data_IF_334177291747
#
_entry.id   IF_334177291747
#
_cell.length_a   1.000
_cell.length_b   1.000
_cell.length_c   1.000
_cell.angle_alpha   90.00
_cell.angle_beta   90.00
_cell.angle_gamma   90.00
#
_symmetry.space_group_name_H-M   'P 1'
#
loop_
_entity.id
_entity.type
_entity.pdbx_description
1 polymer ?
#
# COMPACT_ATOMS: atom_id res chain seq x y z
N UNK A 1 24.47 2.46 5.31
CA UNK A 1 25.74 1.57 6.07
C UNK A 1 25.36 2.57 7.80
N UNK A 2 24.68 2.08 8.42
CA UNK A 2 24.61 2.42 9.92
C UNK A 2 24.05 1.53 10.90
N UNK A 3 25.44 0.91 11.32
CA UNK A 3 24.75 -0.09 12.73
C UNK A 3 24.37 0.19 13.55
N UNK A 4 23.11 -0.40 13.98
CA UNK A 4 22.83 -0.50 15.23
C UNK A 4 23.52 -0.84 16.48
N UNK A 5 24.56 -0.80 17.64
CA UNK A 5 24.88 -1.30 18.12
C UNK A 5 24.06 -1.33 19.49
N UNK A 6 23.78 -2.52 19.89
CA UNK A 6 23.03 -3.27 21.23
C UNK A 6 24.03 -3.14 22.14
N UNK A 7 23.69 -2.89 23.35
CA UNK A 7 24.58 -2.75 24.48
C UNK A 7 23.71 -3.35 25.57
N UNK A 8 24.25 -4.74 26.05
CA UNK A 8 23.85 -5.43 26.71
C UNK A 8 24.17 -4.99 28.22
N UNK A 9 23.29 -5.69 29.26
CA UNK A 9 23.36 -5.18 30.46
C UNK A 9 24.12 -5.61 31.23
N UNK A 10 25.08 -5.18 31.93
CA UNK A 10 25.78 -5.70 32.85
C UNK A 10 25.36 -5.34 34.43
N UNK A 11 24.68 -6.28 35.15
CA UNK A 11 23.90 -6.59 36.23
C UNK A 11 25.11 -6.11 37.22
N UNK A 12 25.64 -5.18 38.11
CA UNK A 12 26.35 -5.54 39.80
C UNK A 12 25.25 -5.41 41.20
N UNK A 13 25.20 -6.25 41.49
CA UNK A 13 25.06 -5.87 42.68
C UNK A 13 25.69 -5.08 43.93
N UNK A 14 25.17 -4.50 44.36
CA UNK A 14 25.11 -3.71 45.14
C UNK A 14 25.00 -3.85 46.70
N UNK A 15 25.45 -3.76 47.75
CA UNK A 15 25.24 -4.15 49.00
C UNK A 15 24.76 -3.24 50.34
N UNK A 16 24.14 -2.93 51.19
CA UNK A 16 23.82 -1.83 51.34
C UNK A 16 24.48 -1.39 52.95
N UNK A 17 24.67 -0.24 52.56
CA UNK A 17 24.56 0.18 54.44
C UNK A 17 24.89 2.24 53.86
N UNK A 18 23.43 2.63 54.74
CA UNK A 18 23.48 3.61 55.09
C UNK A 18 23.79 4.87 54.31
N UNK A 19 22.93 5.58 53.69
CA UNK A 19 22.56 7.21 53.35
C UNK A 19 21.40 7.88 53.88
N UNK A 20 21.19 8.65 55.13
CA UNK A 20 19.81 9.38 55.44
C UNK A 20 19.31 9.78 54.22
N UNK A 21 17.40 9.45 54.15
CA UNK A 21 17.19 10.26 53.09
C UNK A 21 16.50 11.33 53.64
N UNK A 22 16.62 12.59 52.95
CA UNK A 22 16.43 13.57 53.14
C UNK A 22 16.12 14.45 52.23
N UNK A 23 15.41 13.36 50.81
CA UNK A 23 14.96 14.18 49.52
C UNK A 23 13.26 14.29 49.55
N UNK A 24 12.89 13.66 50.61
CA UNK A 24 11.24 12.84 50.53
C UNK A 24 10.60 14.11 50.81
N UNK A 25 10.77 15.17 51.54
CA UNK A 25 10.35 15.75 52.26
C UNK A 25 9.84 17.19 51.66
N UNK A 26 10.17 17.48 50.16
CA UNK A 26 9.46 18.90 49.01
C UNK A 26 8.99 17.55 47.97
N UNK A 27 8.57 16.71 47.84
CA UNK A 27 7.43 16.05 46.98
C UNK A 27 6.29 16.08 47.57
N UNK A 28 5.93 15.70 48.92
CA UNK A 28 4.40 16.21 49.87
C UNK A 28 3.59 17.37 49.55
N UNK A 29 4.54 18.11 49.98
CA UNK A 29 3.98 19.75 49.43
C UNK A 29 3.47 20.22 48.38
N UNK A 30 4.58 20.15 47.51
CA UNK A 30 3.90 20.47 45.85
C UNK A 30 2.85 19.68 45.65
N UNK A 31 2.57 18.11 46.08
CA UNK A 31 1.38 17.40 45.47
C UNK A 31 -0.02 18.37 46.46
N UNK A 32 0.01 18.14 47.76
CA UNK A 32 -0.93 18.44 48.78
C UNK A 32 -1.48 19.87 48.09
N UNK A 33 -0.65 20.82 47.40
CA UNK A 33 -0.90 22.09 46.41
C UNK A 33 -1.83 22.35 45.67
N UNK A 34 -1.25 20.89 44.84
CA UNK A 34 -1.89 20.85 43.62
C UNK A 34 -3.13 19.97 44.05
N UNK A 35 -2.98 19.23 44.69
CA UNK A 35 -4.58 18.44 45.49
C UNK A 35 -5.29 19.92 46.11
N UNK A 36 -4.54 20.76 46.53
CA UNK A 36 -5.65 21.89 47.34
C UNK A 36 -6.39 22.16 45.97
N UNK A 37 -5.71 22.94 44.86
CA UNK A 37 -5.99 23.97 44.17
C UNK A 37 -6.46 23.20 43.35
N UNK A 38 -6.78 21.64 42.78
CA UNK A 38 -7.37 20.80 42.02
C UNK A 38 -8.75 20.77 43.18
N UNK A 39 -9.09 21.02 44.25
CA UNK A 39 -9.97 21.09 45.24
C UNK A 39 -11.03 21.86 45.24
N UNK A 40 -10.04 23.13 45.06
CA UNK A 40 -11.09 24.49 44.83
C UNK A 40 -11.43 24.69 42.97
N UNK A 41 -10.99 23.89 42.37
CA UNK A 41 -11.59 23.78 41.20
C UNK A 41 -12.92 22.76 40.74
N UNK A 42 -12.85 22.13 41.81
CA UNK A 42 -14.00 20.97 42.06
C UNK A 42 -14.74 21.49 42.33
N UNK A 43 -14.86 22.44 43.07
CA UNK A 43 -16.65 23.39 44.38
C UNK A 43 -17.58 23.52 43.45
N UNK A 44 -18.72 22.79 43.84
CA UNK A 44 -20.07 23.07 43.33
C UNK A 44 -20.66 21.40 42.69
N UNK A 45 -21.91 21.56 41.91
CA UNK A 45 -22.13 20.54 41.65
C UNK A 45 -21.36 19.90 40.21
N UNK A 46 -21.82 18.47 40.11
CA UNK A 46 -21.36 17.98 38.87
C UNK A 46 -21.47 18.42 37.90
N UNK A 47 -22.59 18.90 37.62
CA UNK A 47 -22.83 19.64 36.25
C UNK A 47 -22.05 21.48 36.25
N UNK A 48 -21.88 21.54 37.59
CA UNK A 48 -20.97 23.12 37.17
C UNK A 48 -19.42 22.50 37.01
N UNK A 49 -19.48 22.18 37.90
CA UNK A 49 -17.93 21.74 37.52
C UNK A 49 -17.48 21.36 35.64
N UNK A 50 -18.33 20.31 35.57
CA UNK A 50 -18.67 20.11 34.17
C UNK A 50 -18.57 21.67 32.98
N UNK A 51 -19.07 22.31 33.43
CA UNK A 51 -19.28 23.05 32.86
C UNK A 51 -18.44 24.12 32.60
N UNK A 52 -17.23 24.07 33.86
CA UNK A 52 -16.02 25.17 34.07
C UNK A 52 -14.79 23.94 33.44
N UNK A 53 -14.68 22.77 33.38
CA UNK A 53 -13.96 22.27 32.27
C UNK A 53 -14.45 22.89 31.23
N UNK A 54 -15.46 22.58 29.98
CA UNK A 54 -16.05 23.17 28.93
C UNK A 54 -15.63 24.50 28.76
N UNK A 55 -15.91 25.28 29.38
CA UNK A 55 -15.05 26.51 29.64
C UNK A 55 -13.67 26.91 29.33
N UNK A 56 -12.87 26.27 30.04
CA UNK A 56 -11.61 25.76 29.94
C UNK A 56 -10.80 25.67 28.37
N UNK A 57 -11.71 24.15 28.16
CA UNK A 57 -11.43 24.20 26.66
C UNK A 57 -11.78 25.03 26.00
N UNK A 58 -12.80 25.48 25.44
CA UNK A 58 -13.43 26.14 25.09
C UNK A 58 -12.11 27.57 24.49
N UNK A 59 -11.96 28.13 25.73
CA UNK A 59 -10.41 29.11 25.96
C UNK A 59 -9.25 28.86 25.60
N UNK A 60 -8.81 27.40 25.51
CA UNK A 60 -7.45 26.66 24.80
C UNK A 60 -7.66 26.80 23.43
N UNK A 61 -9.41 26.18 22.78
CA UNK A 61 -9.78 26.67 21.48
C UNK A 61 -9.66 27.70 21.01
N UNK A 62 -9.51 28.66 21.48
CA UNK A 62 -9.41 30.18 20.95
C UNK A 62 -7.80 30.22 20.77
N UNK A 63 -7.11 29.80 21.99
CA UNK A 63 -5.75 30.05 21.56
C UNK A 63 -5.10 28.67 20.80
N UNK A 64 -5.79 28.28 20.19
CA UNK A 64 -5.59 26.99 18.94
C UNK A 64 -5.08 26.04 19.53
N UNK A 65 -4.97 25.94 21.20
CA UNK A 65 -3.94 24.47 22.02
C UNK A 65 -5.22 23.56 22.30
N UNK A 66 -5.30 22.92 20.77
CA UNK A 66 -5.99 21.41 20.79
C UNK A 66 -5.90 20.03 21.30
N UNK A 67 -4.67 19.98 21.79
CA UNK A 67 -4.52 19.01 22.74
C UNK A 67 -5.18 19.40 24.15
N UNK A 68 -4.79 20.38 24.61
CA UNK A 68 -5.40 20.80 25.60
C UNK A 68 -6.86 21.03 26.01
N UNK A 69 -7.28 21.82 24.80
CA UNK A 69 -8.62 22.07 25.04
C UNK A 69 -9.21 19.94 24.88
N UNK A 70 -8.82 19.70 23.75
CA UNK A 70 -9.22 18.27 24.08
C UNK A 70 -9.34 17.18 25.70
N UNK A 71 -8.26 17.61 26.27
CA UNK A 71 -8.08 17.54 28.05
C UNK A 71 -8.98 17.94 28.61
N UNK A 72 -9.30 18.98 28.20
CA UNK A 72 -10.19 19.68 29.75
C UNK A 72 -11.67 19.13 29.01
N UNK A 73 -12.27 19.29 27.90
CA UNK A 73 -13.41 18.35 27.84
C UNK A 73 -13.78 16.89 27.96
N UNK A 74 -12.44 16.38 27.64
CA UNK A 74 -12.06 15.03 28.23
C UNK A 74 -12.66 14.84 30.09
N UNK A 75 -12.17 15.92 30.77
CA UNK A 75 -12.24 15.79 32.01
C UNK A 75 -13.65 16.14 32.19
N UNK A 76 -13.88 17.22 31.56
CA UNK A 76 -15.75 17.34 31.48
C UNK A 76 -16.45 16.09 31.31
N UNK A 77 -16.35 15.63 30.54
CA UNK A 77 -16.38 14.50 30.41
C UNK A 77 -16.93 13.32 31.27
N UNK A 78 -15.53 13.23 31.92
CA UNK A 78 -15.10 11.97 32.93
C UNK A 78 -15.96 12.20 34.37
N UNK A 79 -16.26 14.08 34.68
CA UNK A 79 -17.05 14.32 35.75
C UNK A 79 -18.34 14.24 35.70
N UNK A 80 -18.64 14.18 34.34
CA UNK A 80 -20.59 13.71 33.70
C UNK A 80 -20.75 12.59 34.12
N UNK A 81 -20.06 11.73 33.72
CA UNK A 81 -19.77 9.89 34.26
C UNK A 81 -19.51 9.76 35.74
N UNK A 82 -18.78 10.79 36.20
CA UNK A 82 -18.53 10.50 37.54
C UNK A 82 -19.52 9.83 38.34
N UNK A 83 -19.34 9.42 40.25
CA UNK A 83 -20.72 8.84 40.86
C UNK A 83 -20.94 10.14 41.78
N UNK A 84 -21.95 10.32 42.09
CA UNK A 84 -22.58 11.29 42.58
C UNK A 84 -22.20 11.87 44.08
N UNK A 85 -21.30 10.72 44.82
CA UNK A 85 -21.14 11.02 46.46
C UNK A 85 -19.95 11.84 46.39
N UNK A 86 -19.09 12.28 45.40
CA UNK A 86 -17.94 13.18 45.58
C UNK A 86 -18.56 14.30 45.06
N UNK A 87 -19.58 14.88 44.62
CA UNK A 87 -19.92 16.47 44.49
C UNK A 87 -21.10 17.22 45.26
N UNK A 88 -21.08 18.20 45.47
CA UNK A 88 -22.13 18.86 45.56
C UNK A 88 -23.38 18.31 45.78
N UNK A 89 -24.44 18.56 46.33
CA UNK A 89 -25.74 18.22 45.78
C UNK A 89 -26.55 19.32 45.74
N UNK A 90 -26.98 18.95 44.21
CA UNK A 90 -27.81 20.14 43.56
C UNK A 90 -29.16 20.37 44.58
N UNK A 91 -29.51 21.61 44.41
CA UNK A 91 -30.68 22.23 45.29
C UNK A 91 -31.81 22.31 44.16
N UNK A 92 -31.60 21.69 42.94
CA UNK A 92 -32.78 21.52 41.59
C UNK A 92 -32.45 20.21 40.81
N UNK A 93 -32.64 18.75 41.32
CA UNK A 93 -32.32 17.90 40.71
C UNK A 93 -32.69 17.57 39.28
N UNK A 94 -33.80 18.48 38.67
CA UNK A 94 -34.20 18.38 37.11
C UNK A 94 -33.64 19.73 36.01
N UNK A 95 -32.89 20.35 36.57
CA UNK A 95 -32.60 21.32 36.37
C UNK A 95 -30.73 21.00 36.51
N UNK A 96 -30.46 20.23 37.35
CA UNK A 96 -28.94 19.34 37.55
C UNK A 96 -28.94 18.57 36.37
N UNK A 97 -29.99 17.93 35.76
CA UNK A 97 -29.74 16.83 35.40
C UNK A 97 -30.07 17.33 33.64
N UNK A 98 -30.56 18.36 33.49
CA UNK A 98 -30.79 19.37 32.53
C UNK A 98 -29.50 19.73 31.96
N UNK A 99 -27.98 20.19 32.65
CA UNK A 99 -27.19 20.97 32.60
C UNK A 99 -26.04 19.99 32.25
N UNK A 100 -26.23 18.88 33.00
CA UNK A 100 -25.19 17.47 32.77
C UNK A 100 -25.69 16.79 31.30
N UNK A 101 -26.87 16.94 30.76
CA UNK A 101 -27.28 16.68 29.26
C UNK A 101 -26.61 17.41 28.37
N UNK A 102 -27.07 19.24 28.89
CA UNK A 102 -26.20 20.16 27.77
C UNK A 102 -24.78 20.22 27.89
N UNK A 103 -24.06 19.95 28.87
CA UNK A 103 -22.63 19.50 29.33
C UNK A 103 -21.82 18.28 28.50
N UNK A 104 -23.00 17.69 28.53
CA UNK A 104 -22.69 16.08 28.06
C UNK A 104 -22.52 16.29 25.96
N UNK A 105 -23.59 16.67 25.60
CA UNK A 105 -23.62 17.00 24.30
C UNK A 105 -22.63 18.52 23.94
N UNK A 106 -22.14 19.24 24.64
CA UNK A 106 -21.61 20.45 24.34
C UNK A 106 -19.93 19.89 24.30
N UNK A 107 -19.74 19.13 25.38
CA UNK A 107 -18.42 18.41 25.33
C UNK A 107 -17.86 17.34 24.17
N UNK A 108 -18.74 16.68 24.06
CA UNK A 108 -18.41 15.76 22.71
C UNK A 108 -18.26 16.32 21.29
N UNK A 109 -19.09 17.33 21.23
CA UNK A 109 -18.87 17.96 20.25
C UNK A 109 -17.83 18.67 19.70
N UNK A 110 -17.63 19.76 20.82
CA UNK A 110 -16.36 20.53 21.45
C UNK A 110 -15.06 19.30 20.93
N UNK A 111 -14.58 18.58 21.74
CA UNK A 111 -13.83 17.31 21.34
C UNK A 111 -13.91 16.84 20.37
N UNK A 112 -14.60 16.59 19.71
CA UNK A 112 -14.87 16.26 18.22
C UNK A 112 -13.90 17.43 17.31
N UNK A 113 -14.49 18.77 17.65
CA UNK A 113 -13.81 19.68 16.62
C UNK A 113 -12.21 19.18 17.04
N UNK A 114 -12.05 19.11 17.88
CA UNK A 114 -10.39 19.15 18.87
C UNK A 114 -10.07 17.58 17.68
N UNK A 115 -10.60 16.86 17.64
CA UNK A 115 -10.11 15.60 17.17
C UNK A 115 -10.31 15.32 16.01
N UNK A 116 -10.64 16.37 15.34
CA UNK A 116 -10.68 17.05 13.92
C UNK A 116 -9.21 17.39 13.66
N UNK A 117 -9.23 18.70 13.87
CA UNK A 117 -7.90 19.18 14.09
C UNK A 117 -6.21 18.68 14.32
N UNK A 118 -6.72 17.82 15.07
CA UNK A 118 -5.84 16.93 15.30
C UNK A 118 -5.57 16.08 14.75
N UNK A 119 -6.31 14.99 13.55
CA UNK A 119 -5.97 14.35 13.08
C UNK A 119 -6.57 13.01 13.32
N UNK A 120 -7.47 13.01 14.22
CA UNK A 120 -7.89 11.97 15.41
C UNK A 120 -9.09 11.50 15.06
N UNK A 121 -9.49 11.31 13.36
CA UNK A 121 -10.79 10.86 12.68
C UNK A 121 -11.34 9.38 13.46
N UNK A 122 -10.55 8.73 13.67
CA UNK A 122 -11.98 7.57 14.60
C UNK A 122 -12.20 8.41 16.11
N UNK A 123 -11.83 9.07 16.48
CA UNK A 123 -11.98 9.87 17.95
C UNK A 123 -13.41 10.72 17.78
N UNK A 124 -12.77 11.82 16.66
CA UNK A 124 -13.97 13.00 16.07
C UNK A 124 -15.65 11.83 15.71
N UNK A 125 -15.72 11.29 14.88
CA UNK A 125 -16.54 10.26 14.55
C UNK A 125 -17.30 9.39 15.70
N UNK A 126 -16.59 9.33 16.77
CA UNK A 126 -17.14 8.56 18.15
C UNK A 126 -17.90 9.85 18.83
N UNK A 127 -17.04 10.67 19.31
CA UNK A 127 -17.97 11.99 19.51
C UNK A 127 -19.01 12.89 19.12
N UNK A 128 -18.79 12.34 17.52
CA UNK A 128 -20.35 13.27 16.73
C UNK A 128 -21.16 11.95 16.91
N UNK A 129 -21.02 10.82 17.18
CA UNK A 129 -21.95 9.99 17.36
C UNK A 129 -22.92 10.16 18.35
N UNK A 130 -22.04 10.00 19.52
CA UNK A 130 -22.22 10.80 20.99
C UNK A 130 -23.33 11.42 20.87
N UNK A 131 -22.66 12.61 20.50
CA UNK A 131 -23.49 13.59 20.23
C UNK A 131 -24.77 13.71 19.28
N UNK A 132 -24.51 12.91 18.48
CA UNK A 132 -25.94 12.99 17.68
C UNK A 132 -27.17 12.19 18.53
N UNK A 133 -26.59 10.62 19.18
CA UNK A 133 -27.65 10.46 20.16
C UNK A 133 -28.01 11.05 21.23
N UNK A 134 -27.45 12.30 21.45
CA UNK A 134 -28.10 13.31 22.66
C UNK A 134 -28.79 14.22 21.75
N UNK A 135 -28.38 14.79 20.72
CA UNK A 135 -29.59 15.67 19.97
C UNK A 135 -29.20 15.27 18.44
N UNK A 136 -30.03 14.74 17.44
CA UNK A 136 -30.07 14.15 16.67
C UNK A 136 -30.10 15.79 15.77
N UNK A 137 -30.33 16.87 15.99
CA UNK A 137 -30.49 17.96 15.17
C UNK A 137 -29.44 19.02 15.02
N UNK A 138 -28.71 18.06 15.76
CA UNK A 138 -27.05 18.96 16.05
C UNK A 138 -26.43 18.87 14.60
N UNK A 139 -26.46 19.87 13.41
CA UNK A 139 -25.85 19.88 12.28
C UNK A 139 -24.46 20.32 12.53
N UNK A 140 -23.88 20.47 13.47
CA UNK A 140 -22.46 20.75 13.68
C UNK A 140 -21.68 19.14 13.90
N UNK A 141 -22.32 18.64 14.43
CA UNK A 141 -22.08 16.66 14.29
C UNK A 141 -21.61 16.00 13.16
N UNK A 142 -22.93 16.74 12.41
CA UNK A 142 -23.01 15.51 11.30
C UNK A 142 -21.80 16.26 10.00
N UNK A 143 -21.91 17.89 10.19
CA UNK A 143 -20.63 18.18 9.35
C UNK A 143 -19.75 17.52 9.99
N UNK A 144 -18.69 18.03 10.93
CA UNK A 144 -17.62 17.39 11.61
C UNK A 144 -17.65 15.69 11.15
N UNK A 145 -18.31 15.11 11.42
CA UNK A 145 -18.70 13.11 11.18
C UNK A 145 -18.00 13.17 9.67
N UNK A 146 -18.79 14.18 8.88
CA UNK A 146 -18.83 13.93 7.43
C UNK A 146 -17.12 14.18 6.68
N UNK A 147 -16.69 15.28 7.29
CA UNK A 147 -15.04 15.40 7.32
C UNK A 147 -14.24 14.70 7.71
N UNK A 148 -14.16 14.34 8.88
CA UNK A 148 -13.65 12.84 9.28
C UNK A 148 -13.54 11.79 8.75
N UNK A 149 -14.95 11.46 8.28
CA UNK A 149 -15.09 10.07 7.46
C UNK A 149 -14.44 10.56 5.93
N UNK A 150 -14.62 11.37 5.15
CA UNK A 150 -14.13 11.74 4.08
C UNK A 150 -12.48 11.63 4.02
N UNK A 151 -11.72 12.16 5.27
CA UNK A 151 -9.86 11.81 5.61
C UNK A 151 -9.80 10.18 5.73
N UNK A 152 -10.69 9.49 6.64
CA UNK A 152 -10.82 8.33 6.86
C UNK A 152 -11.34 7.43 5.69
N UNK A 153 -11.13 8.02 4.24
CA UNK A 153 -11.64 7.61 3.24
C UNK A 153 -12.86 6.72 3.03
N UNK A 154 -13.55 6.87 3.83
CA UNK A 154 -14.89 6.25 4.06
C UNK A 154 -16.16 7.01 3.63
N UNK A 155 -16.20 6.97 1.91
CA UNK A 155 -16.77 8.17 1.38
C UNK A 155 -17.82 7.74 1.37
N UNK A 156 -18.76 6.90 1.46
CA UNK A 156 -19.88 6.18 1.45
C UNK A 156 -21.20 6.68 3.03
N UNK A 157 -20.31 6.14 3.75
CA UNK A 157 -20.65 7.19 5.42
C UNK A 157 -20.92 8.33 5.21
N UNK A 158 -19.44 8.92 5.03
CA UNK A 158 -19.04 10.38 4.24
C UNK A 158 -20.38 11.16 4.24
N UNK A 159 -21.00 10.50 2.88
CA UNK A 159 -22.16 11.16 1.87
C UNK A 159 -23.06 10.82 2.77
N UNK A 160 -23.34 9.98 3.41
CA UNK A 160 -24.83 9.51 4.70
C UNK A 160 -24.88 10.86 5.87
N UNK A 161 -23.45 10.92 6.40
CA UNK A 161 -23.68 11.99 7.21
C UNK A 161 -23.63 13.19 6.71
N UNK A 162 -23.39 13.71 5.65
CA UNK A 162 -23.87 15.21 5.11
C UNK A 162 -24.85 15.11 4.73
N UNK A 163 -25.88 13.93 3.82
CA UNK A 163 -27.34 14.01 3.49
C UNK A 163 -27.86 14.25 4.79
N UNK A 164 -27.40 13.53 5.55
CA UNK A 164 -28.39 13.85 6.61
C UNK A 164 -28.60 15.59 7.65
N UNK A 165 -27.27 15.68 7.93
CA UNK A 165 -27.22 17.08 8.07
C UNK A 165 -27.63 18.47 7.23
N UNK A 166 -27.37 17.96 5.97
CA UNK A 166 -29.22 19.14 4.65
C UNK A 166 -29.97 18.73 5.09
N UNK A 167 -30.51 17.20 5.24
CA UNK A 167 -32.06 17.28 5.60
C UNK A 167 -32.40 18.18 6.50
N UNK A 168 -31.62 18.43 7.65
CA UNK A 168 -31.65 19.05 8.83
C UNK A 168 -31.92 20.66 8.28
N UNK A 169 -30.60 21.50 7.80
CA UNK A 169 -30.37 22.27 7.60
C UNK A 169 -30.11 22.80 6.24
N UNK A 170 -30.81 22.50 4.97
CA UNK A 170 -30.26 22.22 3.38
C UNK A 170 -29.79 23.83 3.33
N UNK A 171 -30.16 24.78 3.63
CA UNK A 171 -29.02 26.02 3.40
C UNK A 171 -27.84 26.25 4.30
N UNK A 172 -27.27 25.95 4.92
CA UNK A 172 -25.70 25.19 5.44
C UNK A 172 -24.91 25.34 4.17
N UNK A 173 -23.81 26.16 4.25
CA UNK A 173 -22.87 26.61 3.49
C UNK A 173 -21.88 25.76 3.58
N UNK A 174 -21.73 24.74 5.03
CA UNK A 174 -20.69 24.03 5.11
C UNK A 174 -20.94 22.48 5.00
N UNK A 175 -21.93 22.34 5.34
CA UNK A 175 -22.44 20.89 4.86
C UNK A 175 -22.50 20.70 2.89
N UNK A 176 -22.70 21.72 2.43
CA UNK A 176 -23.24 22.08 1.14
C UNK A 176 -21.35 21.77 0.88
N UNK A 177 -20.46 21.96 1.02
CA UNK A 177 -19.32 22.52 0.31
C UNK A 177 -18.66 21.24 1.04
N UNK A 178 -18.80 20.59 2.13
CA UNK A 178 -18.42 18.95 2.41
C UNK A 178 -19.03 17.93 1.53
N UNK A 179 -20.32 18.38 1.17
CA UNK A 179 -21.03 17.10 0.22
C UNK A 179 -20.25 17.21 -1.57
N UNK A 180 -19.99 18.35 -1.90
CA UNK A 180 -19.34 18.82 -3.16
C UNK A 180 -17.66 17.99 -2.98
N UNK A 181 -16.89 17.97 -1.84
CA UNK A 181 -15.87 17.51 -1.83
C UNK A 181 -15.91 16.40 -1.68
N UNK A 182 -17.25 15.55 -1.24
CA UNK A 182 -16.96 14.10 -0.86
C UNK A 182 -17.42 13.62 -2.50
N UNK A 183 -18.51 14.09 -3.15
CA UNK A 183 -18.61 13.55 -4.73
C UNK A 183 -17.99 13.83 -5.34
N UNK A 184 -16.95 14.80 -5.28
CA UNK A 184 -15.77 15.17 -6.26
C UNK A 184 -14.74 13.86 -5.84
N UNK A 185 -14.53 13.63 -4.68
CA UNK A 185 -13.67 12.20 -4.14
C UNK A 185 -14.01 11.10 -4.58
N UNK A 186 -15.90 10.79 -4.56
CA UNK A 186 -15.98 9.63 -5.23
C UNK A 186 -16.29 9.38 -6.41
N UNK A 187 -16.58 10.16 -7.42
CA UNK A 187 -16.06 10.24 -8.62
C UNK A 187 -14.46 10.27 -9.22
N UNK A 188 -13.45 10.69 -8.31
CA UNK A 188 -12.51 10.39 -8.61
C UNK A 188 -11.94 8.93 -8.16
N UNK A 189 -12.32 8.34 -7.20
CA UNK A 189 -12.10 6.74 -7.13
C UNK A 189 -13.13 6.14 -7.90
N UNK A 190 -14.16 6.40 -8.26
CA UNK A 190 -14.58 5.20 -8.89
C UNK A 190 -14.21 5.30 -10.71
N UNK A 191 -13.54 7.03 -11.44
CA UNK A 191 -12.80 6.56 -12.48
C UNK A 191 -11.34 6.01 -12.24
N UNK A 192 -10.89 6.12 -11.17
CA UNK A 192 -9.29 4.84 -10.56
C UNK A 192 -9.89 3.50 -10.85
N UNK A 193 -11.01 3.01 -10.07
CA UNK A 193 -11.33 1.60 -10.24
C UNK A 193 -11.94 1.11 -11.68
N UNK A 194 -12.90 1.77 -12.16
CA UNK A 194 -13.20 2.39 -13.85
C UNK A 194 -11.88 1.68 -14.26
N UNK A 195 -11.28 2.89 -14.41
CA UNK A 195 -9.73 2.46 -15.01
C UNK A 195 -8.83 1.06 -14.87
N UNK A 196 -8.84 1.28 -13.83
CA UNK A 196 -7.88 -0.48 -13.15
C UNK A 196 -8.84 -1.48 -14.10
N UNK A 197 -9.68 -1.72 -13.50
CA UNK A 197 -11.16 -2.54 -14.51
C UNK A 197 -10.79 -2.94 -15.55
N UNK A 198 -10.76 -1.92 -16.32
CA UNK A 198 -10.79 -1.52 -17.71
C UNK A 198 -9.44 -2.37 -18.48
N UNK A 199 -8.32 -2.12 -17.94
CA UNK A 199 -6.73 -2.42 -18.09
C UNK A 199 -6.98 -3.94 -17.56
N UNK A 200 -7.04 -4.45 -16.69
CA UNK A 200 -7.12 -5.29 -16.11
C UNK A 200 -8.18 -6.65 -17.53
N UNK A 201 -9.30 -6.26 -17.82
CA UNK A 201 -10.22 -6.46 -18.86
C UNK A 201 -9.75 -6.84 -20.39
N UNK A 202 -8.59 -5.82 -20.51
CA UNK A 202 -7.70 -5.78 -21.09
C UNK A 202 -6.75 -6.96 -21.32
N UNK A 203 -5.91 -6.65 -20.76
CA UNK A 203 -5.25 -7.72 -20.75
C UNK A 203 -5.72 -9.22 -20.18
N UNK A 204 -6.43 -9.23 -19.87
CA UNK A 204 -6.90 -10.83 -19.69
C UNK A 204 -7.27 -11.17 -21.35
N UNK A 205 -8.17 -10.24 -21.98
CA UNK A 205 -8.44 -10.52 -23.26
C UNK A 205 -7.31 -10.76 -24.16
N UNK A 206 -5.91 -9.89 -24.02
CA UNK A 206 -4.81 -10.06 -25.43
C UNK A 206 -4.34 -11.26 -24.16
N UNK A 207 -4.23 -11.61 -23.35
CA UNK A 207 -3.82 -12.90 -22.67
C UNK A 207 -4.44 -14.20 -23.81
N UNK A 208 -5.71 -14.11 -23.24
CA UNK A 208 -6.27 -14.97 -23.82
C UNK A 208 -6.29 -15.35 -25.57
N UNK A 209 -6.42 -14.25 -26.51
CA UNK A 209 -5.93 -14.18 -27.84
C UNK A 209 -4.13 -14.91 -28.08
N UNK A 210 -3.28 -14.06 -26.81
CA UNK A 210 -1.87 -14.91 -27.02
C UNK A 210 -2.13 -16.36 -26.91
N UNK A 211 -2.59 -16.71 -25.92
CA UNK A 211 -2.46 -18.04 -25.58
C UNK A 211 -3.53 -18.84 -26.91
N UNK A 212 -4.42 -18.68 -27.41
CA UNK A 212 -4.80 -19.30 -28.49
C UNK A 212 -4.02 -19.05 -29.74
N UNK A 213 -3.25 -17.96 -29.89
CA UNK A 213 -2.33 -17.97 -31.03
C UNK A 213 -1.29 -18.85 -30.99
N UNK A 214 -0.68 -18.82 -29.59
CA UNK A 214 0.36 -19.86 -28.94
C UNK A 214 0.01 -21.53 -29.68
N UNK A 215 -1.28 -21.73 -28.91
CA UNK A 215 -1.78 -23.05 -29.41
C UNK A 215 -1.86 -23.05 -30.59
N UNK A 216 -2.81 -22.54 -31.60
CA UNK A 216 -2.70 -22.60 -32.77
C UNK A 216 -1.31 -22.52 -33.77
N UNK A 217 -0.53 -22.51 -33.35
CA UNK A 217 1.03 -22.43 -33.59
C UNK A 217 2.17 -23.73 -33.54
N UNK A 218 1.00 -24.00 -32.44
CA UNK A 218 1.66 -25.27 -31.55
C UNK A 218 3.21 -25.17 -31.19
N UNK A 219 2.96 -24.13 -30.50
CA UNK A 219 4.36 -23.36 -29.56
C UNK A 219 4.29 -23.59 -27.80
N UNK A 220 4.95 -25.08 -27.58
CA UNK A 220 5.10 -25.33 -26.05
C UNK A 220 5.77 -24.22 -25.37
N UNK A 221 4.45 -23.74 -24.28
CA UNK A 221 5.18 -22.78 -23.07
C UNK A 221 5.04 -23.38 -22.07
N UNK A 222 6.00 -23.18 -21.20
CA UNK A 222 5.95 -23.66 -19.82
C UNK A 222 6.50 -22.15 -18.79
N UNK A 223 6.25 -22.18 -17.21
CA UNK A 223 6.53 -21.41 -16.29
C UNK A 223 7.42 -22.43 -15.21
N UNK A 224 8.23 -21.27 -14.82
CA UNK A 224 8.61 -21.75 -13.80
C UNK A 224 8.35 -21.47 -12.45
N UNK A 225 9.01 -21.91 -11.17
CA UNK A 225 8.51 -21.40 -10.05
C UNK A 225 9.27 -20.25 -9.79
N UNK A 226 10.79 -19.89 -10.38
CA UNK A 226 11.33 -18.49 -10.63
C UNK A 226 11.74 -17.84 -11.46
N UNK A 227 10.79 -17.40 -12.35
CA UNK A 227 11.14 -16.81 -13.76
C UNK A 227 12.56 -15.89 -13.74
N UNK A 228 13.27 -15.68 -14.68
CA UNK A 228 13.96 -14.62 -14.65
C UNK A 228 13.07 -13.43 -15.03
N UNK A 229 13.91 -12.23 -13.93
CA UNK A 229 13.02 -10.76 -14.17
C UNK A 229 13.68 -10.07 -15.57
N UNK A 230 12.92 -9.86 -16.45
CA UNK A 230 13.14 -9.23 -17.66
C UNK A 230 12.45 -7.93 -18.12
N UNK A 231 12.27 -7.28 -17.20
CA UNK A 231 11.51 -6.25 -17.09
C UNK A 231 10.54 -6.10 -17.96
N UNK A 232 10.16 -5.53 -19.01
CA UNK A 232 8.90 -5.23 -19.61
C UNK A 232 9.10 -6.20 -20.68
N UNK A 233 9.94 -6.93 -20.79
CA UNK A 233 10.17 -7.86 -22.18
C UNK A 233 9.10 -9.15 -21.44
N UNK A 234 8.39 -9.66 -22.93
CA UNK A 234 7.33 -10.30 -22.91
C UNK A 234 6.88 -11.05 -24.14
N UNK A 235 6.48 -11.83 -23.76
CA UNK A 235 5.48 -12.49 -25.68
C UNK A 235 4.46 -11.99 -25.94
N UNK A 236 4.46 -11.19 -26.55
CA UNK A 236 3.41 -10.09 -27.34
C UNK A 236 2.75 -10.31 -28.70
N UNK A 237 2.04 -10.11 -29.17
CA UNK A 237 1.60 -10.36 -30.66
C UNK A 237 1.22 -8.82 -31.27
N UNK A 238 2.33 -8.63 -32.42
CA UNK A 238 2.30 -7.44 -32.76
C UNK A 238 1.47 -7.68 -34.54
N UNK A 239 1.28 -6.45 -34.89
CA UNK A 239 1.13 -5.38 -34.63
C UNK A 239 0.10 -5.40 -33.56
N UNK A 240 -1.44 -6.01 -33.50
CA UNK A 240 -2.31 -5.85 -32.96
C UNK A 240 -2.34 -7.20 -31.67
N UNK A 241 -2.41 -6.39 -30.66
CA UNK A 241 -2.49 -8.04 -29.73
C UNK A 241 -3.88 -8.49 -29.18
N UNK A 242 -4.77 -7.76 -29.93
CA UNK A 242 -6.32 -8.55 -29.93
C UNK A 242 -6.24 -9.20 -31.21
N UNK A 243 -5.34 -9.30 -32.45
CA UNK A 243 -5.58 -10.59 -33.41
C UNK A 243 -4.79 -11.47 -32.98
N UNK A 244 -5.32 -12.64 -33.09
CA UNK A 244 -4.31 -13.89 -33.29
C UNK A 244 -3.82 -14.08 -34.62
N UNK A 245 -3.91 -13.25 -35.79
CA UNK A 245 -3.26 -13.13 -37.09
C UNK A 245 -1.66 -12.54 -37.22
N UNK A 246 -2.15 -11.85 -36.20
CA UNK A 246 -0.87 -10.75 -35.64
C UNK A 246 0.41 -11.97 -35.20
N UNK A 247 1.42 -11.25 -35.78
CA UNK A 247 3.50 -11.97 -35.60
C UNK A 247 3.43 -12.16 -33.98
N UNK A 248 3.76 -13.34 -33.20
CA UNK A 248 3.95 -13.39 -32.37
C UNK A 248 5.35 -12.71 -32.09
N UNK A 249 5.63 -12.27 -30.86
CA UNK A 249 7.29 -11.42 -30.61
C UNK A 249 7.66 -12.50 -29.57
N UNK A 250 9.30 -12.47 -29.11
CA UNK A 250 9.79 -13.56 -27.78
C UNK A 250 10.76 -12.45 -27.71
N UNK A 251 10.66 -12.33 -26.17
CA UNK A 251 12.11 -12.13 -25.26
C UNK A 251 12.68 -13.45 -26.08
N UNK A 252 13.99 -12.97 -26.57
CA UNK A 252 15.39 -14.20 -27.01
C UNK A 252 16.69 -13.67 -26.12
N UNK A 253 17.73 -14.63 -25.80
CA UNK A 253 18.86 -14.81 -25.11
C UNK A 253 19.40 -15.70 -26.08
N UNK A 254 20.77 -15.03 -26.29
CA UNK A 254 21.84 -15.59 -27.02
C UNK A 254 22.54 -15.91 -26.07
N UNK A 255 23.41 -17.06 -25.78
CA UNK A 255 23.86 -18.38 -24.41
C UNK A 255 25.36 -18.22 -25.79
N UNK A 256 26.54 -17.89 -25.03
CA UNK A 256 27.78 -18.18 -25.65
C UNK A 256 28.53 -19.22 -24.50
N UNK A 257 28.01 -20.37 -24.36
CA UNK A 257 28.63 -21.23 -22.99
C UNK A 257 30.31 -21.48 -23.38
N UNK A 258 30.77 -21.34 -24.15
CA UNK A 258 32.12 -21.64 -24.19
C UNK A 258 33.04 -20.40 -23.90
N UNK A 259 32.55 -19.09 -23.55
CA UNK A 259 33.13 -18.08 -23.20
C UNK A 259 32.47 -17.07 -22.13
N UNK A 260 31.30 -18.10 -21.72
CA UNK A 260 30.07 -17.66 -20.41
C UNK A 260 29.72 -16.54 -20.69
N UNK A 261 29.03 -15.56 -21.79
CA UNK A 261 28.69 -14.37 -22.43
C UNK A 261 27.71 -14.59 -22.89
N UNK A 262 26.35 -13.70 -22.69
CA UNK A 262 25.04 -13.55 -23.49
C UNK A 262 24.78 -12.57 -23.82
N UNK A 263 23.71 -12.77 -25.13
CA UNK A 263 23.08 -11.29 -25.82
C UNK A 263 21.87 -11.47 -25.65
N UNK A 264 21.06 -9.91 -25.16
CA UNK A 264 19.54 -10.11 -24.73
C UNK A 264 18.71 -9.59 -26.39
N UNK A 265 18.08 -10.13 -26.59
CA UNK A 265 17.23 -9.70 -27.42
C UNK A 265 15.36 -9.74 -27.24
N UNK A 266 15.24 -8.07 -26.75
CA UNK A 266 13.92 -7.61 -26.62
C UNK A 266 12.85 -8.37 -27.30
N UNK A 267 12.51 -8.18 -28.21
CA UNK A 267 11.32 -8.75 -29.47
C UNK A 267 12.17 -9.71 -30.71
N UNK A 268 12.14 -10.77 -30.64
CA UNK A 268 12.62 -11.42 -31.99
C UNK A 268 10.88 -11.89 -32.50
N UNK A 269 10.67 -11.48 -33.45
CA UNK A 269 9.90 -11.85 -34.07
C UNK A 269 9.51 -13.42 -34.94
N UNK A 270 8.49 -14.32 -34.67
CA UNK A 270 8.47 -15.44 -35.19
C UNK A 270 8.65 -15.79 -36.74
N UNK A 271 8.55 -14.73 -37.52
CA UNK A 271 8.92 -14.84 -39.17
C UNK A 271 10.22 -14.23 -39.11
N UNK A 272 11.38 -14.15 -38.19
CA UNK A 272 12.35 -13.48 -38.43
C UNK A 272 13.47 -15.14 -38.40
N UNK A 273 14.70 -15.30 -38.65
CA UNK A 273 15.79 -16.43 -38.68
C UNK A 273 16.58 -15.78 -37.75
N UNK A 274 17.29 -16.69 -37.01
CA UNK A 274 19.05 -16.62 -36.13
C UNK A 274 19.33 -15.70 -36.86
N UNK A 275 19.90 -16.05 -38.32
CA UNK A 275 20.89 -15.28 -38.82
C UNK A 275 20.17 -13.55 -38.92
N UNK A 276 19.33 -12.98 -38.97
CA UNK A 276 18.77 -11.94 -38.58
C UNK A 276 19.02 -10.87 -37.65
N UNK A 277 19.11 -11.35 -36.48
CA UNK A 277 19.69 -11.10 -35.24
C UNK A 277 21.15 -11.40 -35.14
N UNK A 278 22.08 -12.32 -35.88
CA UNK A 278 23.49 -12.47 -35.66
C UNK A 278 23.85 -11.54 -36.33
N UNK A 279 23.34 -11.02 -36.99
CA UNK A 279 23.94 -10.19 -38.61
C UNK A 279 24.27 -8.79 -37.76
N UNK A 280 23.32 -8.29 -36.54
CA UNK A 280 23.83 -6.80 -35.99
C UNK A 280 24.47 -7.20 -34.31
N UNK A 281 24.35 -8.30 -33.96
CA UNK A 281 25.03 -8.54 -32.54
C UNK A 281 26.44 -8.55 -33.61
N UNK A 282 26.65 -9.48 -34.52
CA UNK A 282 28.20 -9.77 -34.27
C UNK A 282 28.81 -8.56 -35.38
N UNK A 283 30.23 -8.26 -35.32
CA UNK A 283 31.25 -8.98 -34.40
C UNK A 283 30.86 -8.61 -32.74
N UNK A 284 31.33 -9.70 -32.17
CA UNK A 284 30.87 -9.77 -30.80
C UNK A 284 32.33 -8.95 -29.50
N UNK A 285 32.37 -8.08 -29.35
CA UNK A 285 33.45 -6.92 -28.68
C UNK A 285 34.55 -7.64 -27.53
N UNK A 286 34.06 -8.87 -27.54
CA UNK A 286 34.75 -9.85 -25.83
C UNK A 286 35.71 -10.70 -27.33
N UNK A 287 35.40 -11.04 -28.54
CA UNK A 287 35.05 -12.40 -29.41
C UNK A 287 36.76 -11.55 -30.22
N UNK A 288 37.77 -11.78 -29.03
CA UNK A 288 38.98 -11.44 -29.44
C UNK A 288 39.79 -12.18 -30.37
N UNK A 289 39.45 -13.10 -30.77
CA UNK A 289 39.74 -14.32 -31.44
C UNK A 289 38.83 -14.62 -32.46
N UNK A 290 38.49 -13.88 -32.90
CA UNK A 290 37.09 -14.13 -34.26
C UNK A 290 36.52 -14.90 -34.60
N UNK A 291 36.77 -16.26 -33.19
CA UNK A 291 35.89 -17.21 -33.48
C UNK A 291 34.43 -17.35 -33.96
N UNK A 292 33.23 -16.22 -33.40
CA UNK A 292 32.41 -16.27 -33.62
C UNK A 292 31.71 -15.33 -34.90
N UNK A 293 31.55 -15.89 -36.37
CA UNK A 293 31.04 -15.36 -37.59
C UNK A 293 29.81 -16.04 -37.76
N UNK A 294 29.01 -15.27 -38.24
CA UNK A 294 27.78 -16.13 -39.15
C UNK A 294 28.26 -17.69 -39.45
N UNK A 295 29.14 -17.78 -40.30
CA UNK A 295 29.33 -19.31 -41.25
C UNK A 295 30.01 -19.88 -39.95
N UNK A 296 31.26 -19.36 -39.16
CA UNK A 296 31.75 -20.01 -38.17
C UNK A 296 30.68 -20.53 -36.74
N UNK A 297 29.58 -20.26 -36.56
CA UNK A 297 29.20 -20.61 -35.45
C UNK A 297 27.62 -21.59 -35.55
N UNK A 298 27.71 -23.11 -34.84
CA UNK A 298 26.16 -23.50 -34.89
C UNK A 298 25.45 -22.90 -33.75
N UNK A 299 23.95 -23.03 -34.07
CA UNK A 299 22.81 -22.71 -32.89
C UNK A 299 21.80 -23.91 -32.58
N UNK A 300 21.97 -24.31 -31.37
CA UNK A 300 20.84 -24.93 -30.79
C UNK A 300 20.08 -24.61 -29.82
N UNK A 301 18.91 -25.17 -29.78
CA UNK A 301 17.93 -24.89 -28.47
C UNK A 301 17.81 -25.95 -27.91
N UNK A 302 17.28 -26.22 -26.65
CA UNK A 302 17.37 -27.22 -25.70
C UNK A 302 15.57 -27.64 -25.91
N UNK A 303 15.35 -29.13 -26.04
CA UNK A 303 14.42 -30.06 -25.96
C UNK A 303 13.82 -29.97 -24.75
N UNK A 304 11.95 -30.01 -24.53
CA UNK A 304 11.24 -30.38 -23.71
C UNK A 304 12.12 -31.64 -22.78
N UNK A 305 12.75 -32.71 -23.82
CA UNK A 305 13.61 -34.09 -22.74
C UNK A 305 14.99 -33.56 -22.48
N UNK A 306 15.25 -31.96 -22.43
CA UNK A 306 16.54 -31.78 -21.47
C UNK A 306 17.65 -32.07 -23.00
N UNK A 307 17.47 -32.30 -23.65
CA UNK A 307 18.40 -32.65 -25.14
C UNK A 307 18.94 -31.63 -25.92
N UNK A 308 19.28 -31.34 -26.64
CA UNK A 308 19.66 -30.71 -28.12
C UNK A 308 19.26 -31.02 -29.44
N UNK A 309 18.89 -30.02 -29.86
CA UNK A 309 18.32 -29.82 -30.99
C UNK A 309 19.54 -28.58 -31.92
N UNK A 310 19.62 -29.28 -32.95
CA UNK A 310 20.88 -28.58 -34.42
C UNK A 310 19.30 -27.20 -34.65
N UNK A 311 19.41 -25.87 -34.53
CA UNK A 311 18.59 -24.79 -34.91
C UNK A 311 18.58 -24.43 -36.22
N UNK A 312 18.52 -24.65 -37.36
CA UNK A 312 18.30 -23.64 -38.59
C UNK A 312 18.61 -22.29 -38.30
N UNK A 313 19.70 -21.79 -38.50
CA UNK A 313 20.08 -20.43 -38.49
C UNK A 313 18.95 -19.60 -39.29
N UNK A 314 18.83 -20.33 -40.49
CA UNK A 314 18.18 -19.85 -41.54
C UNK A 314 16.43 -19.46 -41.99
N UNK A 315 16.26 -20.56 -41.04
CA UNK A 315 14.69 -20.65 -40.50
C UNK A 315 14.15 -19.76 -39.93
N UNK A 316 12.68 -19.49 -40.04
CA UNK A 316 12.33 -18.64 -39.51
C UNK A 316 12.02 -19.15 -38.27
N UNK A 317 12.01 -18.56 -36.31
CA UNK A 317 11.83 -18.90 -35.59
C UNK A 317 10.64 -20.12 -35.22
N UNK A 318 9.42 -19.34 -36.02
CA UNK A 318 8.37 -19.90 -35.48
C UNK A 318 8.42 -21.94 -36.34
N UNK A 319 8.76 -21.63 -37.48
CA UNK A 319 9.67 -23.56 -38.11
C UNK A 319 10.06 -23.94 -37.16
N UNK A 320 11.06 -23.12 -36.04
CA UNK A 320 11.63 -24.18 -35.08
C UNK A 320 11.10 -24.54 -34.03
N UNK A 321 10.06 -23.34 -33.55
CA UNK A 321 9.14 -23.90 -32.75
C UNK A 321 7.68 -25.09 -32.46
N UNK A 322 7.28 -24.70 -33.90
CA UNK A 322 6.05 -25.07 -34.29
C UNK A 322 6.70 -26.91 -34.26
N UNK A 323 7.42 -27.55 -34.09
CA UNK A 323 7.69 -29.25 -33.81
C UNK A 323 8.09 -29.77 -32.77
N UNK A 324 7.06 -28.69 -31.74
CA UNK A 324 7.18 -29.71 -30.47
C UNK A 324 8.39 -30.12 -29.67
N UNK A 325 9.27 -29.47 -29.99
CA UNK A 325 10.40 -30.72 -29.73
C UNK A 325 11.30 -29.77 -28.56
N UNK A 326 11.14 -27.67 -29.05
CA UNK A 326 11.23 -27.08 -28.00
C UNK A 326 10.13 -26.72 -27.14
N UNK A 327 10.55 -25.87 -25.94
CA UNK A 327 9.54 -25.11 -25.61
C UNK A 327 10.22 -23.96 -24.93
N UNK A 328 9.55 -23.04 -24.90
CA UNK A 328 10.04 -22.04 -24.64
C UNK A 328 9.41 -21.53 -22.73
N UNK A 329 10.57 -21.34 -22.29
CA UNK A 329 10.65 -21.44 -21.04
C UNK A 329 10.77 -20.21 -20.32
N UNK A 330 9.66 -20.04 -19.69
CA UNK A 330 9.66 -17.80 -18.68
C UNK A 330 9.52 -17.47 -19.49
N UNK A 331 8.95 -17.40 -20.70
CA UNK A 331 8.87 -16.62 -22.03
C UNK A 331 9.91 -16.05 -22.61
N UNK A 332 10.92 -16.68 -22.25
CA UNK A 332 12.29 -16.72 -23.20
C UNK A 332 12.68 -17.56 -24.10
N UNK A 333 13.21 -17.26 -25.10
CA UNK A 333 13.20 -17.82 -26.11
C UNK A 333 14.68 -18.17 -26.29
N UNK A 334 15.46 -19.24 -25.32
CA UNK A 334 17.47 -19.52 -25.33
C UNK A 334 17.94 -20.19 -26.44
N UNK A 335 18.48 -19.86 -26.97
CA UNK A 335 19.41 -20.17 -27.98
C UNK A 335 21.19 -19.95 -27.69
N UNK A 336 22.06 -21.60 -27.66
CA UNK A 336 22.92 -21.61 -27.71
C UNK A 336 23.69 -21.29 -28.81
N UNK A 337 24.79 -20.46 -29.38
CA UNK A 337 26.11 -20.49 -30.30
C UNK A 337 26.73 -20.58 -30.00
N UNK A 338 27.77 -21.74 -30.90
CA UNK A 338 28.88 -22.36 -30.08
C UNK A 338 29.74 -22.06 -31.63
N UNK A 339 30.99 -21.88 -31.75
CA UNK A 339 31.88 -22.39 -32.95
C UNK A 339 31.85 -23.71 -33.17
N UNK A 340 32.25 -23.94 -34.55
CA UNK A 340 32.00 -25.37 -35.17
C UNK A 340 32.74 -25.87 -34.65
N UNK A 341 34.23 -24.91 -34.14
CA UNK A 341 35.29 -26.21 -33.78
C UNK A 341 35.03 -26.30 -32.33
N UNK A 342 34.34 -25.72 -31.71
CA UNK A 342 33.84 -26.63 -29.89
C UNK A 342 32.24 -27.36 -30.06
N UNK A 343 31.82 -27.06 -30.99
CA UNK A 343 30.65 -28.16 -31.29
C UNK A 343 30.63 -29.54 -30.50
N UNK A 344 31.72 -30.20 -30.95
CA UNK A 344 31.69 -31.24 -30.09
C UNK A 344 31.65 -31.16 -28.50
N UNK A 345 32.20 -30.59 -27.88
CA UNK A 345 32.87 -29.97 -26.88
C UNK A 345 31.73 -29.96 -26.21
N UNK A 346 30.60 -28.98 -26.29
CA UNK A 346 29.76 -28.55 -25.86
C UNK A 346 28.67 -29.70 -25.69
N UNK A 347 28.48 -30.11 -26.92
CA UNK A 347 27.29 -31.42 -26.54
C UNK A 347 27.66 -32.55 -25.48
N UNK A 348 29.32 -32.41 -25.65
CA UNK A 348 29.68 -33.64 -24.74
C UNK A 348 29.22 -33.11 -22.96
N UNK A 349 29.43 -32.07 -22.79
CA UNK A 349 29.28 -31.37 -21.38
C UNK A 349 27.68 -31.29 -20.92
N UNK A 350 26.81 -31.07 -22.47
CA UNK A 350 25.17 -30.80 -22.09
C UNK A 350 24.87 -32.43 -21.80
N UNK A 351 25.53 -33.20 -22.36
CA UNK A 351 24.80 -34.78 -22.19
C UNK A 351 25.21 -34.97 -20.63
N UNK A 352 26.74 -34.71 -20.27
CA UNK A 352 26.73 -35.01 -18.89
C UNK A 352 25.87 -34.07 -17.92
N UNK A 353 25.83 -32.75 -18.34
CA UNK A 353 24.52 -32.37 -17.40
C UNK A 353 23.15 -33.30 -17.13
N UNK A 354 22.74 -33.81 -18.24
CA UNK A 354 21.73 -34.40 -17.86
C UNK A 354 21.71 -35.49 -17.48
N UNK A 355 23.05 -36.26 -17.30
CA UNK A 355 23.03 -37.63 -16.60
C UNK A 355 23.43 -37.13 -15.29
N UNK A 356 23.39 -36.25 -14.48
CA UNK A 356 23.71 -36.11 -13.60
C UNK A 356 22.83 -35.47 -12.46
#
# INVERSE_FOLDING_TARGET
>A
MLVMRVCASTTTFWDGSGCADTSLHWIDGENQLLDALTALQNEGTRGQVAQTFKEQGNEAVQELRWIDAKEFYTKGIAVIYAKEDKWEKPEDLEAEKKLLRQMEELSHINRALCNLELGNYRSCTLDCAATIKLNPGNVKAYYRSSMALLKLEKIEEAQDAAARGLAIDPDNKALQTAASKIAERKAYVERLVAKKKAEEELARKQNLVLSTALRARQIRTRKTEQPPEMEDAKIRLVPDPLSPESSVEFPAVFLYPMDAQSDFVKSFSELHSIVDHLDYIFPLPWDTKKEYSINGVECFMQTVSGGLIKAGKKLPLLQILTGGKVEVVDELVRIFVVPISKTGKFISEMKARKEG
#
